data_IF_600208701249
#
_entry.id   IF_600208701249
#
_cell.length_a   1.000
_cell.length_b   1.000
_cell.length_c   1.000
_cell.angle_alpha   90.00
_cell.angle_beta   90.00
_cell.angle_gamma   90.00
#
_symmetry.space_group_name_H-M   'P 1'
#
loop_
_entity.id
_entity.type
_entity.pdbx_description
1 polymer ?
#
# COMPACT_ATOMS: atom_id res chain seq x y z
N UNK A 1 -9.85 -22.11 -7.58
CA UNK A 1 -9.31 -21.11 -6.82
C UNK A 1 -9.25 -20.09 -7.18
N UNK A 2 -10.44 -19.12 -6.46
CA UNK A 2 -11.12 -17.63 -6.60
C UNK A 2 -10.27 -16.60 -6.49
N UNK A 3 -9.44 -15.86 -8.28
CA UNK A 3 -8.58 -15.37 -7.85
C UNK A 3 -9.82 -13.65 -7.21
N UNK A 4 -9.02 -12.78 -6.98
CA UNK A 4 -9.44 -11.48 -6.66
C UNK A 4 -10.37 -10.94 -5.88
N UNK A 5 -9.86 -11.33 -4.19
CA UNK A 5 -10.00 -10.84 -3.09
C UNK A 5 -8.63 -10.64 -2.32
N UNK A 6 -7.62 -9.74 -2.82
CA UNK A 6 -6.16 -9.23 -2.34
C UNK A 6 -6.71 -8.03 -1.76
N UNK A 7 -7.14 -7.64 -0.51
CA UNK A 7 -7.60 -6.66 -0.40
C UNK A 7 -5.34 -5.73 -0.05
N UNK A 8 -5.71 -4.24 -0.09
CA UNK A 8 -4.46 -3.49 0.07
C UNK A 8 -3.79 -3.79 1.20
N UNK A 9 -4.15 -3.90 2.34
CA UNK A 9 -3.36 -4.59 3.48
C UNK A 9 -2.80 -6.04 3.26
N UNK A 10 -3.48 -6.69 2.71
CA UNK A 10 -3.23 -8.23 2.49
C UNK A 10 -1.80 -8.19 1.74
N UNK A 11 -1.96 -7.09 0.70
CA UNK A 11 -1.02 -7.41 -0.25
C UNK A 11 0.53 -6.57 -0.05
N UNK A 12 0.24 -5.52 0.50
CA UNK A 12 1.29 -4.64 1.65
C UNK A 12 1.96 -5.65 2.29
N UNK A 13 1.03 -6.49 3.36
CA UNK A 13 1.65 -7.27 4.22
C UNK A 13 2.41 -8.79 3.76
N UNK A 14 2.69 -8.90 2.60
CA UNK A 14 2.89 -9.94 1.39
C UNK A 14 3.94 -9.37 1.56
N UNK A 15 3.76 -8.38 0.79
CA UNK A 15 5.52 -7.84 0.06
C UNK A 15 6.43 -7.20 1.17
N UNK A 16 5.70 -6.53 2.27
CA UNK A 16 6.64 -5.88 3.72
C UNK A 16 7.28 -6.86 4.04
N UNK A 17 6.21 -8.52 4.24
CA UNK A 17 7.22 -10.04 4.90
C UNK A 17 8.21 -9.98 3.93
N UNK A 18 7.66 -9.78 2.53
CA UNK A 18 8.84 -10.61 1.63
C UNK A 18 10.28 -9.90 1.94
N UNK A 19 9.91 -8.30 2.04
CA UNK A 19 11.63 -7.36 1.94
C UNK A 19 12.08 -7.18 3.56
N UNK A 20 11.30 -7.93 4.50
CA UNK A 20 11.69 -7.53 5.78
C UNK A 20 11.63 -6.25 6.52
N UNK A 21 10.27 -5.83 6.09
CA UNK A 21 9.95 -4.36 6.69
C UNK A 21 8.41 -4.56 7.17
N UNK A 22 8.24 -3.97 8.18
CA UNK A 22 6.94 -4.04 9.25
C UNK A 22 5.89 -3.29 8.15
N UNK A 23 4.26 -3.24 8.07
CA UNK A 23 3.45 -2.76 7.64
C UNK A 23 2.76 -2.30 9.31
N UNK A 24 2.61 -1.29 9.29
CA UNK A 24 1.81 -0.85 9.92
C UNK A 24 0.72 0.39 9.36
N UNK A 25 -0.85 -0.46 9.88
CA UNK A 25 -2.10 0.26 8.80
C UNK A 25 -3.12 0.65 9.93
N UNK A 26 -3.02 1.94 9.42
CA UNK A 26 -3.77 2.69 10.47
C UNK A 26 -4.99 3.59 9.72
N UNK A 27 -5.42 2.96 8.41
CA UNK A 27 -6.15 3.23 7.58
C UNK A 27 -7.42 2.48 8.33
N UNK A 28 -8.80 2.85 8.72
CA UNK A 28 -9.80 2.22 8.66
C UNK A 28 -10.58 1.63 8.00
N UNK A 29 -10.38 2.17 6.39
CA UNK A 29 -10.84 1.98 5.67
C UNK A 29 -10.48 0.54 4.83
N UNK A 30 -10.83 -0.98 4.46
CA UNK A 30 -9.84 -1.80 3.55
C UNK A 30 -10.29 -1.85 2.28
N UNK A 31 -9.31 -1.15 1.38
CA UNK A 31 -9.56 -1.02 -0.13
C UNK A 31 -9.00 -2.18 -0.67
N UNK A 32 -9.85 -2.86 -1.80
CA UNK A 32 -9.97 -4.23 -2.31
C UNK A 32 -8.81 -3.45 -3.71
N UNK A 33 -7.99 -4.15 -3.95
CA UNK A 33 -6.97 -3.56 -5.05
C UNK A 33 -7.85 -4.29 -6.42
N UNK A 34 -7.65 -3.19 -7.15
CA UNK A 34 -8.19 -3.63 -8.73
C UNK A 34 -7.00 -3.55 -9.25
N UNK A 35 -5.95 -3.29 -8.70
CA UNK A 35 -4.67 -3.09 -9.87
C UNK A 35 -4.06 -4.86 -9.62
N UNK A 36 -4.34 -5.15 -10.31
CA UNK A 36 -3.08 -6.65 -10.59
C UNK A 36 -1.48 -5.92 -9.92
N UNK A 37 -1.14 -5.72 -9.76
CA UNK A 37 0.36 -5.03 -9.83
C UNK A 37 1.45 -6.54 -9.31
N UNK A 38 1.67 -6.81 -10.08
CA UNK A 38 2.91 -7.51 -10.03
C UNK A 38 4.19 -6.71 -10.48
N UNK A 39 4.67 -6.24 -9.20
CA UNK A 39 5.81 -4.83 -9.16
C UNK A 39 6.92 -6.07 -9.05
N UNK A 40 7.74 -6.02 -9.77
CA UNK A 40 9.35 -6.96 -10.36
C UNK A 40 10.51 -5.63 -9.40
N UNK A 41 10.82 -5.67 -8.66
CA UNK A 41 11.88 -4.44 -8.17
C UNK A 41 11.93 -4.05 -6.69
N UNK A 42 12.74 -3.40 -6.41
CA UNK A 42 12.49 -2.45 -5.10
C UNK A 42 11.21 -2.22 -4.41
N UNK A 43 11.27 -2.90 -2.88
CA UNK A 43 9.55 -2.68 -2.42
C UNK A 43 9.20 -1.13 -2.54
N UNK A 44 10.13 -0.18 -2.30
CA UNK A 44 9.93 1.46 -2.27
C UNK A 44 9.24 1.79 -3.63
N UNK A 45 9.67 1.48 -4.87
CA UNK A 45 9.13 1.52 -6.06
C UNK A 45 8.16 0.92 -6.10
N UNK A 46 7.76 0.06 -5.84
CA UNK A 46 6.34 -0.71 -6.28
C UNK A 46 5.15 -0.05 -5.46
N UNK A 47 5.77 0.23 -4.01
CA UNK A 47 4.84 0.87 -3.08
C UNK A 47 4.19 2.21 -3.59
N UNK A 48 5.46 3.07 -4.24
CA UNK A 48 5.31 4.20 -4.53
C UNK A 48 4.23 4.62 -6.31
N UNK A 49 4.40 3.20 -6.88
CA UNK A 49 3.61 2.73 -7.94
C UNK A 49 2.14 2.59 -7.37
N UNK A 50 1.92 2.00 -6.78
CA UNK A 50 0.66 1.31 -6.03
C UNK A 50 -0.05 2.70 -5.53
N UNK A 51 0.52 3.53 -4.83
CA UNK A 51 0.18 4.83 -4.27
C UNK A 51 -0.51 6.14 -5.03
N UNK A 52 0.47 5.64 -6.52
CA UNK A 52 0.32 6.92 -7.52
C UNK A 52 -1.26 6.11 -8.17
N UNK A 53 -1.41 5.03 -8.23
CA UNK A 53 -2.64 4.58 -8.77
C UNK A 53 -3.65 4.64 -8.01
N UNK A 54 -3.40 4.37 -6.70
CA UNK A 54 -4.58 4.93 -5.57
C UNK A 54 -4.92 6.03 -5.68
N UNK A 55 -3.79 7.31 -5.43
CA UNK A 55 -4.40 8.19 -5.85
C UNK A 55 -5.35 9.00 -7.46
N UNK A 56 -4.96 8.33 -8.43
CA UNK A 56 -5.74 8.53 -9.53
C UNK A 56 -7.10 7.77 -9.55
N UNK A 57 -7.36 6.76 -8.72
CA UNK A 57 -8.60 6.75 -8.56
C UNK A 57 -9.09 7.28 -7.23
N UNK A 58 -9.08 8.60 -7.11
CA UNK A 58 -8.90 9.11 -5.81
C UNK A 58 -9.82 8.26 -4.30
N UNK A 59 -8.70 7.66 -4.01
CA UNK A 59 -8.24 6.72 -2.79
C UNK A 59 -7.66 7.78 -2.14
N UNK A 60 -8.44 8.61 -0.73
CA UNK A 60 -7.65 8.98 -0.06
C UNK A 60 -6.25 8.35 1.06
N UNK A 61 -5.48 7.48 0.18
CA UNK A 61 -4.79 6.42 1.04
C UNK A 61 -3.07 7.17 1.16
N UNK A 62 -2.43 7.18 1.84
CA UNK A 62 -1.07 7.75 1.78
C UNK A 62 -0.26 6.78 2.63
N UNK A 63 0.96 6.68 1.57
CA UNK A 63 1.83 5.47 2.56
C UNK A 63 3.33 5.88 2.64
N UNK A 64 3.62 6.34 4.21
CA UNK A 64 4.68 6.62 4.51
C UNK A 64 5.94 5.46 4.60
N UNK A 65 7.20 5.50 3.92
CA UNK A 65 8.75 4.51 3.69
C UNK A 65 9.24 5.04 4.84
N UNK A 66 9.41 4.66 6.16
CA UNK A 66 10.57 5.23 7.32
C UNK A 66 11.80 3.71 7.03
N UNK A 67 12.87 4.11 5.78
CA UNK A 67 14.15 3.76 6.11
C UNK A 67 14.84 3.28 7.25
N UNK A 68 14.71 4.18 7.63
CA UNK A 68 15.08 3.63 9.63
C UNK A 68 14.98 2.69 9.97
N UNK A 69 13.95 2.40 10.14
CA UNK A 69 12.85 1.32 11.34
C UNK A 69 12.55 0.25 10.28
N UNK A 70 12.70 0.11 8.95
CA UNK A 70 12.19 -0.75 7.94
C UNK A 70 10.31 -0.81 8.13
N UNK A 71 9.84 0.53 8.31
CA UNK A 71 8.51 0.56 8.64
C UNK A 71 7.72 1.19 7.42
N UNK A 72 6.35 0.42 7.08
CA UNK A 72 5.51 1.14 6.16
C UNK A 72 4.38 1.30 6.77
N UNK A 73 4.34 2.82 6.72
CA UNK A 73 2.67 3.02 7.52
C UNK A 73 1.78 3.60 6.56
N UNK A 74 0.45 2.83 6.36
CA UNK A 74 -0.60 3.53 5.79
C UNK A 74 -1.71 4.26 6.46
N UNK A 75 -1.97 5.42 6.22
CA UNK A 75 -3.02 6.02 6.82
C UNK A 75 -4.04 6.67 5.79
N UNK A 76 -4.92 6.89 6.33
CA UNK A 76 -5.71 7.70 5.09
C UNK A 76 -5.65 9.29 5.29
N UNK A 77 -5.23 9.75 4.13
CA UNK A 77 -4.84 11.29 3.78
C UNK A 77 -6.33 11.05 3.85
N UNK A 78 -6.97 11.49 4.41
CA UNK A 78 -8.59 12.35 4.94
C UNK A 78 -8.24 14.09 4.45
N UNK A 79 -9.02 14.26 3.14
CA UNK A 79 -9.17 15.58 2.88
C UNK A 79 -7.42 16.14 2.78
N UNK A 80 -7.18 16.56 1.59
CA UNK A 80 -6.79 18.04 1.00
C UNK A 80 -7.43 18.96 1.79
N UNK A 81 -7.06 19.49 2.14
CA UNK A 81 -7.14 21.04 2.97
C UNK A 81 -6.51 21.59 1.86
N UNK A 82 -7.50 21.98 0.70
CA UNK A 82 -7.00 23.37 0.18
C UNK A 82 -8.15 23.65 -0.99
#
# INVERSE_FOLDING_TARGET
MTTSDVTLRRALGKWAARAGWQLVWEASVDVPINVTATFEGDFRTAVKRLFQSLSAADVNLTGMLYAGNRVLRVTESGRRAQ
#
